data_IF_016864429800
#
_entry.id   IF_016864429800
#
_cell.length_a   1.000
_cell.length_b   1.000
_cell.length_c   1.000
_cell.angle_alpha   90.00
_cell.angle_beta   90.00
_cell.angle_gamma   90.00
#
_symmetry.space_group_name_H-M   'P 1'
#
loop_
_entity.id
_entity.type
_entity.pdbx_description
1 polymer ?
#
# COMPACT_ATOMS: atom_id res chain seq x y z
N UNK A 1 -25.98 -76.07 24.77
CA UNK A 1 -24.73 -76.54 24.64
C UNK A 1 -23.79 -76.22 23.46
N UNK A 2 -23.19 -75.08 23.63
CA UNK A 2 -21.43 -74.90 22.97
C UNK A 2 -21.49 -75.54 21.74
N UNK A 3 -20.79 -74.71 20.57
CA UNK A 3 -20.01 -73.67 20.23
C UNK A 3 -20.15 -72.90 19.06
N UNK A 4 -20.46 -71.50 19.08
CA UNK A 4 -19.91 -70.93 17.57
C UNK A 4 -18.68 -70.59 17.67
N UNK A 5 -17.34 -70.68 16.53
CA UNK A 5 -16.21 -70.41 16.64
C UNK A 5 -16.45 -68.54 16.24
N UNK A 6 -15.31 -67.73 17.45
CA UNK A 6 -15.34 -66.42 17.46
C UNK A 6 -14.57 -65.69 16.30
N UNK A 7 -15.21 -65.46 14.89
CA UNK A 7 -14.41 -64.57 13.96
C UNK A 7 -13.76 -63.34 14.73
N UNK A 8 -12.90 -63.15 15.35
CA UNK A 8 -12.19 -61.75 15.79
C UNK A 8 -11.54 -61.43 14.64
N UNK A 9 -12.33 -60.49 13.78
CA UNK A 9 -11.35 -59.23 12.73
C UNK A 9 -10.52 -58.54 13.60
N UNK A 10 -9.22 -58.86 13.69
CA UNK A 10 -8.12 -57.72 14.00
C UNK A 10 -8.20 -57.00 13.13
N UNK A 11 -8.25 -55.96 12.79
CA UNK A 11 -8.14 -55.00 12.18
C UNK A 11 -6.82 -54.28 13.04
N UNK A 12 -5.29 -55.01 12.16
CA UNK A 12 -4.14 -54.09 13.27
C UNK A 12 -3.94 -52.87 11.70
N UNK A 13 -5.08 -51.89 12.13
CA UNK A 13 -3.98 -50.62 11.36
C UNK A 13 -2.79 -50.25 12.28
N UNK A 14 -1.90 -50.72 11.63
CA UNK A 14 -0.75 -49.95 11.97
C UNK A 14 -0.83 -48.39 11.50
N UNK A 15 -0.54 -47.35 12.78
CA UNK A 15 -1.05 -46.10 11.55
C UNK A 15 0.34 -45.73 10.70
N UNK A 16 -0.06 -45.57 9.63
CA UNK A 16 0.58 -45.13 8.23
C UNK A 16 1.48 -43.95 9.09
N UNK A 17 2.37 -43.41 9.60
CA UNK A 17 2.50 -42.03 9.56
C UNK A 17 2.47 -41.26 8.37
N UNK A 18 1.48 -41.00 7.67
CA UNK A 18 0.97 -40.04 6.80
C UNK A 18 1.56 -38.17 7.18
N UNK A 19 2.55 -38.37 7.78
CA UNK A 19 3.26 -37.24 7.74
C UNK A 19 2.95 -36.02 6.14
N UNK A 20 1.82 -36.03 5.44
CA UNK A 20 1.77 -35.63 3.89
C UNK A 20 2.26 -33.81 4.82
N UNK A 21 3.58 -33.68 4.39
CA UNK A 21 3.88 -32.23 4.08
C UNK A 21 2.96 -31.49 3.61
N UNK A 22 2.03 -30.99 4.86
CA UNK A 22 1.50 -30.13 4.35
C UNK A 22 2.89 -28.91 4.31
N UNK A 23 2.97 -28.39 3.53
CA UNK A 23 3.71 -26.82 3.41
C UNK A 23 2.90 -25.74 4.19
N UNK A 24 3.15 -26.05 5.42
CA UNK A 24 3.12 -24.74 6.13
C UNK A 24 3.75 -23.56 5.38
N UNK A 25 2.61 -22.87 4.95
CA UNK A 25 2.73 -21.50 4.85
C UNK A 25 2.54 -20.88 5.97
N UNK A 26 4.05 -21.28 7.13
CA UNK A 26 4.26 -20.01 8.32
C UNK A 26 4.19 -19.09 7.45
N UNK A 27 3.73 -17.83 7.77
CA UNK A 27 3.83 -16.71 7.31
C UNK A 27 5.78 -16.85 8.35
N UNK A 28 6.36 -16.50 6.99
CA UNK A 28 8.11 -16.10 7.50
C UNK A 28 8.12 -14.84 8.47
N UNK A 29 8.56 -15.36 9.88
CA UNK A 29 8.76 -14.09 10.37
C UNK A 29 9.24 -13.28 9.79
N UNK A 30 8.82 -12.19 9.48
CA UNK A 30 9.67 -11.01 9.07
C UNK A 30 10.96 -10.76 9.58
N UNK A 31 12.18 -10.72 9.30
CA UNK A 31 13.15 -9.42 9.37
C UNK A 31 12.46 -8.82 8.84
N UNK A 32 12.16 -7.31 9.94
CA UNK A 32 11.84 -6.25 9.20
C UNK A 32 12.84 -6.09 8.47
N UNK A 33 13.50 -5.37 7.09
CA UNK A 33 14.75 -5.09 6.67
C UNK A 33 15.24 -3.81 7.57
N UNK A 34 16.21 -4.04 8.23
CA UNK A 34 16.88 -3.22 8.92
C UNK A 34 16.82 -1.82 7.81
N UNK A 35 15.12 -1.35 7.84
CA UNK A 35 15.10 0.07 6.70
C UNK A 35 15.82 1.17 7.50
N UNK A 36 15.54 1.06 8.86
CA UNK A 36 16.27 1.85 9.56
C UNK A 36 17.51 1.29 10.38
N UNK A 37 18.30 2.68 10.60
CA UNK A 37 18.96 2.56 11.36
C UNK A 37 18.59 2.70 12.79
N UNK A 38 19.05 1.82 13.44
CA UNK A 38 18.27 1.89 15.27
C UNK A 38 18.47 3.48 15.57
N UNK A 39 17.29 3.55 15.94
CA UNK A 39 17.05 4.96 16.74
C UNK A 39 18.31 5.10 17.63
N UNK A 40 18.73 6.10 18.15
CA UNK A 40 19.93 6.72 19.34
C UNK A 40 18.86 6.81 20.82
N UNK A 41 19.52 5.93 21.59
CA UNK A 41 18.88 5.66 22.77
C UNK A 41 17.82 6.74 23.09
N UNK A 42 18.32 7.72 23.06
CA UNK A 42 18.12 8.97 23.73
C UNK A 42 17.10 9.98 23.17
N UNK A 43 16.70 9.56 21.83
CA UNK A 43 15.52 9.79 20.67
C UNK A 43 14.04 9.77 21.27
N UNK A 44 13.40 10.83 21.58
CA UNK A 44 11.81 10.64 22.05
C UNK A 44 10.95 9.24 20.59
N UNK A 45 10.58 8.26 21.67
CA UNK A 45 9.65 7.36 20.68
C UNK A 45 8.17 7.37 21.12
N UNK A 46 7.50 8.26 19.95
CA UNK A 46 6.64 8.42 20.39
C UNK A 46 5.90 6.96 20.70
N UNK A 47 4.96 6.99 21.96
CA UNK A 47 4.36 5.82 22.34
C UNK A 47 3.69 5.28 21.47
N UNK A 48 3.59 3.68 20.82
CA UNK A 48 3.54 3.19 19.66
C UNK A 48 1.53 3.29 20.09
N UNK A 49 1.61 3.68 19.01
CA UNK A 49 -0.05 4.34 19.04
C UNK A 49 -0.97 3.01 18.58
N UNK A 50 -2.08 2.11 19.68
CA UNK A 50 -2.59 1.11 19.64
C UNK A 50 -3.73 1.35 18.43
N UNK A 51 -3.66 2.29 17.55
CA UNK A 51 -4.51 2.67 16.65
C UNK A 51 -3.42 2.05 15.00
N UNK A 52 -2.83 1.95 15.19
CA UNK A 52 -1.77 1.75 13.97
C UNK A 52 -1.83 -0.13 13.09
N UNK A 53 -2.46 -1.23 14.25
CA UNK A 53 -2.69 -2.25 13.50
C UNK A 53 -4.44 -2.12 13.34
N UNK A 54 -5.09 -1.24 14.11
CA UNK A 54 -6.17 -0.58 13.80
C UNK A 54 -6.43 0.13 12.25
N UNK A 55 -5.17 0.96 11.98
CA UNK A 55 -5.43 1.90 10.53
C UNK A 55 -4.86 0.69 9.56
N UNK A 56 -3.92 -0.57 9.76
CA UNK A 56 -3.89 -1.44 8.50
C UNK A 56 -5.08 -2.66 8.25
N UNK A 57 -5.90 -2.70 9.54
CA UNK A 57 -7.21 -3.73 9.34
C UNK A 57 -7.73 -2.86 8.05
N UNK A 58 -7.89 -1.25 8.29
CA UNK A 58 -9.05 -0.39 6.99
C UNK A 58 -8.38 -1.00 5.38
N UNK A 59 -7.52 -1.62 5.28
CA UNK A 59 -6.74 -2.20 3.79
C UNK A 59 -7.87 -3.74 3.75
N UNK A 60 -8.24 -4.19 4.63
CA UNK A 60 -9.71 -5.09 4.31
C UNK A 60 -10.37 -4.81 3.57
N UNK A 61 -11.03 -3.57 3.40
CA UNK A 61 -11.77 -2.92 2.39
C UNK A 61 -11.89 -3.36 1.30
N UNK A 62 -10.61 -3.66 0.86
CA UNK A 62 -10.14 -3.73 -0.43
C UNK A 62 -10.14 -5.00 -0.93
N UNK A 63 -10.42 -5.60 -0.46
CA UNK A 63 -11.16 -7.29 -0.93
C UNK A 63 -12.11 -7.45 -2.09
N UNK A 64 -12.64 -6.30 -1.98
CA UNK A 64 -13.90 -6.12 -2.86
C UNK A 64 -13.67 -5.81 -3.89
N UNK A 65 -12.30 -5.22 -4.10
CA UNK A 65 -11.96 -5.05 -5.73
C UNK A 65 -11.40 -6.52 -6.47
N UNK A 66 -11.43 -7.15 -5.87
CA UNK A 66 -11.59 -8.73 -6.61
C UNK A 66 -12.39 -9.65 -5.65
N UNK A 67 -13.82 -8.97 -6.76
CA UNK A 67 -15.19 -9.98 -6.77
C UNK A 67 -15.02 -11.40 -6.69
N UNK A 68 -14.23 -11.98 -7.44
CA UNK A 68 -14.06 -13.25 -7.81
C UNK A 68 -13.09 -14.16 -6.89
N UNK A 69 -12.26 -13.56 -5.79
CA UNK A 69 -12.07 -14.20 -4.95
C UNK A 69 -13.17 -14.47 -3.39
N UNK A 70 -14.28 -13.94 -3.45
CA UNK A 70 -15.24 -14.16 -2.80
C UNK A 70 -16.36 -15.54 -3.32
N UNK A 71 -15.80 -16.12 -4.63
CA UNK A 71 -16.54 -17.18 -5.37
C UNK A 71 -16.22 -18.41 -4.35
N UNK A 72 -15.80 -18.28 -3.41
CA UNK A 72 -15.13 -19.70 -2.86
C UNK A 72 -15.86 -19.80 -1.73
N UNK A 73 -17.14 -20.23 -1.31
CA UNK A 73 -18.11 -20.66 -0.78
C UNK A 73 -17.80 -22.21 -0.13
N UNK A 74 -17.82 -22.03 1.55
CA UNK A 74 -17.02 -23.80 1.47
C UNK A 74 -18.54 -24.71 1.54
N UNK A 75 -18.25 -25.75 1.44
CA UNK A 75 -18.69 -26.94 1.58
C UNK A 75 -20.18 -27.69 1.48
N UNK A 76 -19.94 -28.60 0.86
CA UNK A 76 -21.14 -29.66 0.46
C UNK A 76 -19.85 -30.70 1.45
N UNK A 77 -20.03 -31.68 2.31
CA UNK A 77 -19.06 -32.68 3.08
C UNK A 77 -18.87 -33.36 1.85
N UNK A 78 -17.71 -33.77 2.03
CA UNK A 78 -16.65 -34.74 0.67
C UNK A 78 -17.18 -36.12 0.54
N UNK A 79 -17.61 -36.09 -0.53
CA UNK A 79 -18.15 -37.23 -1.15
C UNK A 79 -16.62 -37.95 -2.09
N UNK A 80 -16.79 -39.34 -1.99
CA UNK A 80 -15.61 -40.11 -3.07
C UNK A 80 -15.72 -39.78 -4.14
N UNK A 81 -15.51 -39.35 -4.92
CA UNK A 81 -15.38 -39.25 -6.15
C UNK A 81 -15.78 -37.22 -6.67
N UNK A 82 -15.45 -36.62 -6.16
CA UNK A 82 -16.07 -34.93 -6.09
C UNK A 82 -13.84 -34.83 -7.02
N UNK A 83 -14.24 -34.22 -7.98
CA UNK A 83 -13.56 -33.84 -8.70
C UNK A 83 -12.42 -32.19 -8.11
N UNK A 84 -11.39 -32.47 -8.32
CA UNK A 84 -10.40 -31.61 -7.54
C UNK A 84 -10.93 -29.95 -7.68
N UNK A 85 -11.14 -29.69 -6.80
CA UNK A 85 -11.50 -28.06 -6.77
C UNK A 85 -10.72 -27.05 -7.54
N UNK A 86 -10.88 -25.87 -8.64
CA UNK A 86 -10.35 -25.32 -9.38
C UNK A 86 -9.12 -24.43 -8.07
N UNK A 87 -8.21 -24.79 -8.57
CA UNK A 87 -7.09 -24.18 -7.78
C UNK A 87 -7.49 -22.45 -7.34
N UNK A 88 -7.26 -21.95 -6.60
CA UNK A 88 -7.58 -20.57 -5.73
C UNK A 88 -6.57 -19.47 -6.50
N UNK A 89 -6.98 -19.02 -7.19
CA UNK A 89 -6.83 -17.78 -7.94
C UNK A 89 -5.56 -17.03 -7.01
N UNK A 90 -4.72 -16.69 -7.65
CA UNK A 90 -3.86 -15.72 -6.21
C UNK A 90 -4.59 -14.51 -6.53
N UNK A 91 -4.50 -13.76 -4.96
CA UNK A 91 -5.47 -11.97 -5.37
C UNK A 91 -4.63 -11.39 -6.49
N UNK A 92 -5.63 -10.35 -6.96
CA UNK A 92 -5.61 -9.60 -8.78
C UNK A 92 -4.65 -8.50 -8.06
N UNK A 93 -4.56 -8.12 -6.70
CA UNK A 93 -4.26 -7.08 -6.27
C UNK A 93 -2.23 -7.55 -5.97
N UNK A 94 -1.15 -6.60 -5.65
CA UNK A 94 -0.46 -6.57 -4.97
C UNK A 94 -0.18 -5.29 -4.19
N UNK A 95 0.30 -4.67 -3.02
CA UNK A 95 -0.10 -3.92 -1.78
C UNK A 95 1.80 -3.38 -2.12
N UNK A 96 1.91 -2.45 -2.92
CA UNK A 96 3.34 -2.11 -2.69
C UNK A 96 3.47 -0.69 -1.43
N UNK A 97 4.50 -1.04 -0.52
CA UNK A 97 5.16 -0.17 0.64
C UNK A 97 6.28 0.51 -0.13
N UNK A 98 6.34 1.84 -0.19
CA UNK A 98 7.07 2.63 -0.29
C UNK A 98 7.60 3.46 1.46
N UNK A 99 8.50 3.48 1.93
CA UNK A 99 8.94 3.60 3.09
C UNK A 99 9.99 4.70 3.33
N UNK A 100 9.58 5.88 3.92
CA UNK A 100 10.76 6.95 3.44
C UNK A 100 11.82 6.43 4.74
N UNK A 101 12.73 6.99 4.70
CA UNK A 101 14.07 6.33 5.56
C UNK A 101 14.48 7.51 6.40
N UNK A 102 14.52 8.66 6.27
CA UNK A 102 14.77 9.86 6.48
C UNK A 102 14.86 9.86 7.98
N UNK A 103 15.74 10.63 8.38
CA UNK A 103 16.28 10.65 9.98
C UNK A 103 15.22 10.78 10.99
N UNK A 104 14.15 11.94 10.58
CA UNK A 104 13.02 12.48 11.12
C UNK A 104 11.76 10.49 11.22
N UNK A 105 12.20 10.01 10.48
CA UNK A 105 11.20 8.73 10.38
C UNK A 105 11.64 7.64 11.53
N UNK A 106 12.76 7.92 11.84
CA UNK A 106 13.35 6.78 13.74
C UNK A 106 12.07 7.06 14.52
N UNK A 107 12.06 8.17 14.84
CA UNK A 107 10.93 8.42 15.89
C UNK A 107 9.60 7.71 15.33
N UNK A 108 9.54 7.24 14.25
CA UNK A 108 7.95 6.68 14.05
C UNK A 108 7.91 4.72 13.11
N UNK A 109 9.69 4.31 13.47
CA UNK A 109 9.92 2.91 13.55
C UNK A 109 9.29 1.80 13.86
N UNK A 110 8.53 2.37 15.70
CA UNK A 110 7.52 0.58 15.67
C UNK A 110 5.85 0.99 15.34
N UNK A 111 5.31 2.18 14.85
CA UNK A 111 4.61 2.09 14.13
C UNK A 111 4.40 2.08 12.53
N UNK A 112 5.12 2.07 11.95
CA UNK A 112 5.42 1.53 10.80
C UNK A 112 5.75 0.07 10.98
N UNK A 113 6.62 -0.52 11.54
CA UNK A 113 6.72 -1.87 11.60
C UNK A 113 5.62 -2.32 12.10
N UNK A 114 4.42 -2.43 12.60
CA UNK A 114 3.11 -2.34 13.22
C UNK A 114 2.30 -2.78 12.40
N UNK A 115 2.38 -1.32 11.69
CA UNK A 115 1.59 -1.29 9.83
C UNK A 115 2.22 -2.18 9.43
N UNK A 116 3.17 -2.14 8.84
CA UNK A 116 3.83 -3.39 7.84
C UNK A 116 3.36 -4.89 8.10
N UNK A 117 3.48 -5.02 9.21
CA UNK A 117 3.45 -6.65 10.36
C UNK A 117 2.15 -6.53 9.51
N UNK A 118 0.99 -6.07 10.43
CA UNK A 118 -0.57 -5.88 10.20
C UNK A 118 -1.04 -5.59 8.49
N UNK A 119 -0.08 -5.54 7.67
CA UNK A 119 -0.55 -5.77 6.32
C UNK A 119 0.06 -7.11 5.67
N UNK A 120 0.74 -7.18 5.79
CA UNK A 120 1.40 -8.83 5.99
C UNK A 120 0.74 -10.29 6.43
N UNK A 121 -0.46 -9.55 7.14
CA UNK A 121 -1.31 -10.29 7.92
C UNK A 121 -2.80 -10.60 7.01
N UNK A 122 -2.97 -9.87 5.91
CA UNK A 122 -3.73 -9.55 4.61
C UNK A 122 -4.01 -10.84 4.07
N UNK A 123 -4.59 -11.52 3.66
CA UNK A 123 -4.51 -12.57 2.75
C UNK A 123 -5.00 -11.59 1.41
N UNK A 124 -5.37 -10.97 1.12
CA UNK A 124 -6.75 -10.31 -0.25
C UNK A 124 -5.20 -9.83 -1.13
N UNK A 125 -3.64 -9.43 -0.11
CA UNK A 125 -3.06 -8.84 -1.52
C UNK A 125 -2.16 -10.45 -1.72
N UNK A 126 -1.52 -10.72 -3.21
CA UNK A 126 -1.00 -11.59 -3.84
C UNK A 126 0.53 -11.31 -3.05
N UNK A 127 1.13 -10.11 -3.15
CA UNK A 127 2.60 -9.53 -3.05
C UNK A 127 2.69 -8.35 -2.54
N UNK A 128 3.30 -8.27 -1.56
CA UNK A 128 3.72 -6.66 -0.35
C UNK A 128 4.85 -6.53 -0.70
N UNK A 129 6.01 -6.20 -1.84
CA UNK A 129 6.92 -5.42 -1.65
C UNK A 129 7.49 -4.34 -1.18
N UNK A 130 8.22 -3.89 -0.36
CA UNK A 130 8.46 -3.04 0.74
C UNK A 130 9.54 -2.45 -0.30
N UNK A 131 9.34 -1.05 -0.85
CA UNK A 131 10.66 -0.31 -1.30
C UNK A 131 11.27 0.62 -0.20
N UNK A 132 12.60 0.93 -0.30
CA UNK A 132 13.08 2.25 0.36
C UNK A 132 13.08 3.51 -0.32
N UNK A 133 12.49 4.94 0.51
CA UNK A 133 12.47 6.14 0.06
C UNK A 133 13.89 6.77 0.78
N UNK A 134 14.87 7.52 0.02
CA UNK A 134 15.93 7.80 1.16
C UNK A 134 15.44 9.22 0.45
N UNK A 135 15.07 9.88 1.47
CA UNK A 135 14.59 11.69 1.86
C UNK A 135 15.46 12.33 1.78
N UNK A 136 16.76 12.05 2.69
CA UNK A 136 17.65 12.87 2.91
C UNK A 136 18.51 13.81 1.69
N UNK A 137 18.68 14.57 1.62
CA UNK A 137 19.28 15.57 1.19
C UNK A 137 20.16 14.84 -0.04
N UNK A 138 20.56 15.09 -1.49
CA UNK A 138 20.75 15.50 -2.07
C UNK A 138 22.69 14.41 -2.05
N UNK A 139 22.51 13.45 -1.71
CA UNK A 139 24.04 12.42 -1.76
C UNK A 139 23.73 12.02 -3.37
N UNK A 140 24.37 12.41 -4.69
CA UNK A 140 24.41 12.24 -5.63
C UNK A 140 25.03 10.72 -5.55
N UNK A 141 25.47 10.28 -5.32
CA UNK A 141 25.57 8.45 -4.66
C UNK A 141 24.48 7.68 -4.36
N UNK A 142 23.81 8.17 -4.02
CA UNK A 142 22.42 7.63 -3.10
C UNK A 142 20.91 8.18 -4.06
N UNK A 143 20.32 7.29 -4.52
CA UNK A 143 19.50 7.55 -5.43
C UNK A 143 18.26 7.79 -4.45
N UNK A 144 17.04 8.40 -4.91
CA UNK A 144 16.11 8.30 -4.06
C UNK A 144 15.39 7.41 -3.64
N UNK A 145 15.44 5.99 -5.03
CA UNK A 145 15.09 5.05 -4.85
C UNK A 145 15.94 3.84 -5.52
N UNK A 146 16.00 2.80 -4.86
CA UNK A 146 17.13 2.15 -5.26
C UNK A 146 16.15 0.85 -6.31
N UNK A 147 16.51 1.22 -7.52
CA UNK A 147 16.05 0.69 -9.08
C UNK A 147 15.95 -0.57 -8.92
N UNK A 148 16.80 -1.46 -8.62
CA UNK A 148 16.31 -2.74 -8.42
C UNK A 148 15.00 -3.61 -7.14
N UNK A 149 14.98 -2.42 -6.42
CA UNK A 149 13.51 -2.62 -5.43
C UNK A 149 12.68 -2.26 -6.29
N UNK A 150 12.76 -1.26 -6.94
CA UNK A 150 11.53 -0.34 -8.03
C UNK A 150 11.13 -1.24 -8.72
N UNK A 151 12.35 -2.13 -9.68
CA UNK A 151 12.16 -3.25 -10.62
C UNK A 151 11.49 -4.67 -10.14
N UNK A 152 11.76 -4.78 -8.88
CA UNK A 152 11.30 -6.43 -8.39
C UNK A 152 9.89 -5.93 -7.64
N UNK A 153 9.37 -4.66 -7.58
CA UNK A 153 8.27 -4.50 -7.23
C UNK A 153 7.39 -4.27 -8.58
N UNK A 154 7.88 -3.97 -9.66
CA UNK A 154 7.15 -4.10 -11.06
C UNK A 154 6.25 -2.81 -11.15
N UNK A 155 6.65 -1.57 -10.14
CA UNK A 155 6.11 -0.39 -10.29
C UNK A 155 6.23 0.48 -11.76
N UNK A 156 6.20 -0.20 -12.75
CA UNK A 156 5.96 0.25 -14.39
C UNK A 156 4.94 -0.98 -15.13
N UNK A 157 5.02 -1.88 -14.20
CA UNK A 157 4.28 -3.04 -14.63
C UNK A 157 2.67 -2.99 -14.88
N UNK A 158 2.26 -2.32 -16.07
CA UNK A 158 0.65 -1.97 -15.93
C UNK A 158 -0.20 -4.01 -16.25
N UNK A 159 0.56 -4.85 -16.61
CA UNK A 159 -0.08 -5.54 -16.59
C UNK A 159 -0.98 -6.52 -15.20
N UNK A 160 -0.16 -6.61 -14.03
CA UNK A 160 -0.54 -6.32 -12.56
C UNK A 160 -1.04 -5.51 -12.01
N UNK A 161 -2.30 -5.44 -11.59
CA UNK A 161 -2.63 -4.53 -10.70
C UNK A 161 -1.89 -4.35 -9.38
N UNK A 162 -1.84 -3.16 -8.97
CA UNK A 162 -0.74 -2.74 -7.34
C UNK A 162 -1.71 -1.54 -6.75
N UNK A 163 -1.38 -1.41 -5.83
CA UNK A 163 -1.77 -0.43 -4.71
C UNK A 163 -0.45 -0.12 -4.13
N UNK A 164 -0.32 1.59 -3.95
CA UNK A 164 0.86 2.01 -3.46
C UNK A 164 0.56 3.30 -2.56
N UNK A 165 1.20 2.69 -1.27
CA UNK A 165 1.67 3.66 0.01
C UNK A 165 2.55 4.12 0.27
N UNK A 166 2.90 5.48 0.00
CA UNK A 166 4.38 6.49 0.33
C UNK A 166 4.03 6.35 1.80
N UNK A 167 4.68 5.83 2.78
CA UNK A 167 4.84 6.24 4.30
C UNK A 167 5.99 6.95 4.86
N UNK A 168 5.63 7.89 5.17
CA UNK A 168 6.51 9.73 5.80
C UNK A 168 5.88 10.50 6.18
N UNK A 169 6.76 11.26 6.82
CA UNK A 169 6.83 12.19 7.87
C UNK A 169 7.00 13.81 6.66
N UNK A 170 7.26 13.53 5.58
CA UNK A 170 7.60 14.42 4.50
C UNK A 170 7.99 15.55 4.96
N UNK A 171 9.02 15.59 5.84
CA UNK A 171 10.34 16.35 6.35
C UNK A 171 11.61 16.17 5.53
N UNK A 172 12.27 14.93 4.74
CA UNK A 172 13.22 15.05 3.94
C UNK A 172 13.07 15.88 2.94
N UNK A 173 14.54 16.78 2.71
CA UNK A 173 14.71 17.41 1.27
C UNK A 173 14.13 17.27 0.39
N UNK A 174 14.35 15.57 -0.60
CA UNK A 174 13.61 15.38 -1.61
C UNK A 174 12.27 15.56 -1.79
N UNK A 175 11.40 15.73 -0.43
CA UNK A 175 9.97 16.40 -0.44
C UNK A 175 9.72 17.27 -1.10
N UNK A 176 10.79 18.28 -1.01
CA UNK A 176 10.76 19.95 -1.35
C UNK A 176 10.81 19.84 -2.80
N UNK A 177 11.27 18.76 -3.33
CA UNK A 177 12.06 18.86 -5.30
C UNK A 177 10.77 17.95 -5.82
N UNK A 178 10.83 18.37 -7.59
CA UNK A 178 9.85 18.29 -8.20
C UNK A 178 10.57 16.74 -8.37
N UNK A 179 11.54 16.19 -8.42
CA UNK A 179 12.18 14.64 -9.34
C UNK A 179 11.22 13.82 -8.11
N UNK A 180 11.27 13.76 -6.97
CA UNK A 180 10.43 12.65 -6.24
C UNK A 180 8.66 12.65 -6.48
N UNK A 181 8.12 14.45 -6.83
CA UNK A 181 6.89 14.20 -6.92
C UNK A 181 6.58 13.77 -8.57
N UNK A 182 7.41 14.19 -9.51
CA UNK A 182 6.75 13.51 -10.64
C UNK A 182 7.09 12.30 -10.58
N UNK A 183 7.99 11.22 -10.25
CA UNK A 183 8.03 9.85 -9.93
C UNK A 183 7.08 9.53 -9.38
N UNK A 184 6.54 9.67 -8.24
CA UNK A 184 5.37 9.51 -7.70
C UNK A 184 3.78 9.84 -8.40
N UNK A 185 3.84 10.70 -9.69
CA UNK A 185 2.85 11.13 -10.17
C UNK A 185 3.11 10.26 -11.11
N UNK A 186 3.81 9.67 -11.78
CA UNK A 186 3.99 8.44 -12.97
C UNK A 186 4.09 7.01 -12.53
N UNK A 187 4.04 6.88 -11.36
CA UNK A 187 3.64 6.01 -10.91
C UNK A 187 1.77 5.69 -10.31
N UNK A 188 1.58 7.06 -9.97
CA UNK A 188 -0.02 7.17 -9.81
C UNK A 188 -0.81 7.59 -11.56
N UNK A 189 0.36 7.59 -12.53
CA UNK A 189 -0.73 7.77 -13.34
C UNK A 189 -1.04 6.16 -14.16
N UNK A 190 -0.25 5.20 -13.47
CA UNK A 190 -0.85 3.54 -14.08
C UNK A 190 -1.30 3.49 -12.86
N UNK A 191 -1.30 3.37 -11.53
CA UNK A 191 -1.53 2.41 -10.74
C UNK A 191 -2.52 3.36 -8.93
N UNK A 192 -3.43 3.41 -8.55
CA UNK A 192 -3.69 4.54 -7.17
C UNK A 192 -2.64 4.37 -6.38
N UNK A 193 -2.26 5.09 -6.20
CA UNK A 193 -1.47 5.89 -5.01
C UNK A 193 -1.79 7.17 -3.95
N UNK A 194 -1.40 6.53 -2.90
CA UNK A 194 -1.69 7.45 -1.73
C UNK A 194 -0.59 7.94 -1.04
N UNK A 195 -0.25 8.86 -0.17
CA UNK A 195 0.42 9.53 0.82
C UNK A 195 0.27 9.02 2.26
N UNK A 196 0.41 8.34 3.02
CA UNK A 196 0.12 8.18 4.49
C UNK A 196 1.36 8.56 5.30
N UNK A 197 0.85 9.83 6.00
CA UNK A 197 1.36 10.67 6.62
C UNK A 197 1.60 9.95 8.09
N UNK A 198 2.94 9.88 8.77
CA UNK A 198 2.66 9.26 10.21
C UNK A 198 2.27 10.16 11.01
N UNK A 199 2.49 11.67 11.18
CA UNK A 199 1.81 12.81 11.62
C UNK A 199 0.44 12.88 11.87
N UNK A 200 -0.40 13.56 12.65
CA UNK A 200 -1.79 13.94 12.61
C UNK A 200 -1.96 15.08 11.38
N UNK A 201 -3.11 15.04 11.11
CA UNK A 201 -3.37 16.36 9.60
C UNK A 201 -2.83 17.52 10.59
N UNK A 202 -3.23 18.11 12.11
CA UNK A 202 -3.04 19.03 12.04
C UNK A 202 -1.55 19.79 12.09
N UNK A 203 -0.65 18.68 12.11
CA UNK A 203 0.81 18.98 11.95
C UNK A 203 1.67 18.99 10.75
N UNK A 204 0.63 18.16 9.64
CA UNK A 204 1.37 18.40 8.61
C UNK A 204 1.78 19.82 7.73
N UNK A 205 1.75 21.23 8.24
CA UNK A 205 2.19 22.57 7.74
C UNK A 205 3.19 22.49 8.47
N UNK A 206 4.36 21.61 8.98
CA UNK A 206 5.27 21.42 8.81
C UNK A 206 5.91 20.68 7.95
N UNK A 207 5.82 19.64 7.32
CA UNK A 207 6.18 19.13 6.27
C UNK A 207 5.95 19.70 4.78
N UNK A 208 7.14 19.34 3.99
CA UNK A 208 6.61 19.70 2.33
C UNK A 208 5.50 19.44 1.58
N UNK A 209 4.65 18.33 1.97
CA UNK A 209 3.51 18.38 1.78
C UNK A 209 2.41 19.82 1.76
N UNK A 210 2.04 20.17 0.74
CA UNK A 210 1.04 20.84 0.48
C UNK A 210 -0.15 20.94 0.38
N UNK A 211 -0.82 20.45 1.15
CA UNK A 211 -2.21 19.55 1.19
C UNK A 211 -3.09 20.57 0.78
N UNK A 212 -4.32 20.24 0.35
CA UNK A 212 -5.31 20.99 0.34
C UNK A 212 -6.49 19.98 -0.12
N UNK A 213 -7.67 20.05 0.92
CA UNK A 213 -8.96 19.15 0.63
C UNK A 213 -9.70 19.45 -0.86
N UNK A 214 -9.95 18.59 -1.02
CA UNK A 214 -10.42 18.21 -2.37
C UNK A 214 -11.48 17.10 -2.52
N UNK A 215 -12.39 17.43 -3.23
CA UNK A 215 -13.72 16.35 -3.22
C UNK A 215 -12.81 14.93 -4.78
N UNK A 216 -13.16 13.82 -3.99
CA UNK A 216 -12.30 12.87 -5.52
C UNK A 216 -13.38 11.76 -5.34
N UNK A 217 -13.72 11.72 -6.60
CA UNK A 217 -14.62 10.16 -7.05
C UNK A 217 -13.66 9.34 -8.26
N UNK A 218 -13.50 8.12 -8.25
CA UNK A 218 -12.71 7.33 -8.58
C UNK A 218 -14.22 6.80 -9.80
N UNK A 219 -14.12 6.74 -10.72
CA UNK A 219 -14.87 5.96 -11.96
C UNK A 219 -14.46 4.70 -12.13
N UNK A 220 -13.38 4.23 -11.86
CA UNK A 220 -13.03 2.80 -12.10
C UNK A 220 -12.42 2.18 -11.09
N UNK A 221 -12.85 0.89 -10.42
CA UNK A 221 -12.37 0.78 -9.23
C UNK A 221 -11.12 -0.11 -9.17
N UNK A 222 -10.39 0.80 -8.39
CA UNK A 222 -8.94 0.71 -7.77
C UNK A 222 -8.28 1.04 -9.11
N UNK A 223 -8.72 1.71 -10.11
CA UNK A 223 -8.42 2.89 -11.00
C UNK A 223 -7.04 3.73 -10.40
N UNK A 224 -6.12 4.00 -11.82
CA UNK A 224 -5.00 5.00 -11.73
C UNK A 224 -5.60 6.58 -10.77
N UNK A 225 -4.72 7.22 -10.27
CA UNK A 225 -5.06 8.74 -9.69
C UNK A 225 -5.57 9.27 -11.21
N UNK A 226 -5.16 8.85 -11.92
CA UNK A 226 -5.27 10.03 -13.48
C UNK A 226 -6.61 9.71 -13.87
N UNK A 227 -7.48 8.50 -13.41
CA UNK A 227 -8.37 8.90 -13.52
C UNK A 227 -9.85 9.45 -12.86
N UNK A 228 -8.87 9.86 -11.24
CA UNK A 228 -10.03 10.58 -10.27
C UNK A 228 -10.50 11.76 -11.01
N UNK A 229 -11.92 11.74 -10.89
CA UNK A 229 -13.08 12.89 -11.43
C UNK A 229 -12.39 14.10 -9.69
N UNK A 230 -12.34 15.12 -10.28
CA UNK A 230 -12.21 16.19 -8.72
C UNK A 230 -13.13 16.91 -8.75
N UNK A 231 -13.39 17.45 -7.69
CA UNK A 231 -14.11 18.80 -7.25
C UNK A 231 -13.52 19.77 -6.26
N UNK A 232 -13.39 20.93 -6.36
CA UNK A 232 -12.66 21.63 -5.18
C UNK A 232 -14.24 22.09 -4.02
N UNK A 233 -14.19 21.56 -2.69
CA UNK A 233 -14.97 21.70 -2.20
C UNK A 233 -15.78 23.17 -2.16
N UNK A 234 -17.31 23.01 -2.02
CA UNK A 234 -17.96 24.14 -2.47
C UNK A 234 -18.06 24.88 -0.61
N UNK A 235 -17.05 26.20 -0.49
CA UNK A 235 -17.16 26.53 0.35
C UNK A 235 -17.82 28.19 0.05
N UNK A 236 -18.52 28.41 -0.33
CA UNK A 236 -19.47 29.69 -0.54
C UNK A 236 -19.08 30.79 0.21
N UNK A 237 -18.72 30.60 1.92
CA UNK A 237 -18.40 31.54 2.68
C UNK A 237 -16.76 31.93 1.94
N UNK A 238 -15.66 31.05 1.87
CA UNK A 238 -14.47 31.10 2.21
C UNK A 238 -14.44 31.39 0.41
N UNK A 239 -14.78 30.92 -0.72
CA UNK A 239 -14.65 31.44 -1.55
C UNK A 239 -15.04 33.02 -1.90
N UNK A 240 -16.02 33.67 -1.39
CA UNK A 240 -16.18 34.79 -1.58
C UNK A 240 -14.86 35.88 -1.58
N UNK A 241 -14.84 35.17 -0.25
CA UNK A 241 -12.90 35.88 -0.01
C UNK A 241 -11.67 35.40 -0.80
N UNK A 242 -11.19 34.16 -0.63
CA UNK A 242 -10.40 33.91 -1.63
C UNK A 242 -10.82 32.65 -2.59
N UNK A 243 -11.09 32.99 -3.71
CA UNK A 243 -11.45 31.71 -4.67
C UNK A 243 -10.55 30.27 -4.67
N UNK A 244 -11.10 29.45 -4.56
CA UNK A 244 -10.46 27.52 -4.56
C UNK A 244 -9.93 28.15 -5.88
N UNK A 245 -8.11 27.80 -5.70
CA UNK A 245 -7.58 27.50 -6.55
C UNK A 245 -7.79 26.11 -7.48
N UNK A 246 -8.13 26.47 -9.07
CA UNK A 246 -8.69 25.49 -9.83
C UNK A 246 -7.46 23.92 -9.70
N UNK A 247 -8.13 22.57 -10.02
CA UNK A 247 -7.05 22.12 -10.15
C UNK A 247 -6.31 22.05 -11.62
N UNK A 248 -4.82 22.29 -12.15
CA UNK A 248 -4.45 22.79 -13.11
C UNK A 248 -4.89 21.75 -14.25
N UNK A 249 -5.04 21.56 -15.29
CA UNK A 249 -5.30 20.61 -16.20
C UNK A 249 -4.35 19.71 -16.87
N UNK A 250 -4.58 18.15 -16.45
CA UNK A 250 -3.38 17.21 -16.76
C UNK A 250 -2.71 17.14 -15.56
N UNK A 251 -2.98 17.45 -14.14
CA UNK A 251 -2.13 16.94 -12.78
C UNK A 251 -2.84 15.52 -12.45
N UNK A 252 -1.73 15.11 -11.74
CA UNK A 252 -2.21 14.02 -10.63
C UNK A 252 -2.69 14.32 -9.48
N UNK A 253 -3.69 13.87 -8.90
CA UNK A 253 -3.72 14.06 -7.40
C UNK A 253 -3.44 13.02 -6.97
N UNK A 254 -2.83 13.08 -6.08
CA UNK A 254 -2.35 12.06 -4.97
C UNK A 254 -3.10 12.44 -3.28
N UNK A 255 -3.76 11.47 -3.22
CA UNK A 255 -4.71 11.71 -1.62
C UNK A 255 -3.38 11.77 -0.86
N UNK A 256 -3.55 12.27 0.30
CA UNK A 256 -2.60 12.35 1.37
C UNK A 256 -3.51 11.77 2.83
N UNK A 257 -3.04 11.11 3.20
CA UNK A 257 -3.97 10.04 4.43
C UNK A 257 -3.39 10.48 5.62
N UNK A 258 -3.61 10.68 6.88
CA UNK A 258 -3.22 10.31 8.40
C UNK A 258 -3.02 8.93 8.51
N UNK A 259 -2.11 8.31 9.01
CA UNK A 259 -1.49 7.27 9.59
C UNK A 259 -3.13 6.55 10.64
N UNK A 260 -4.19 6.57 10.31
CA UNK A 260 -5.31 6.06 10.89
C UNK A 260 -6.52 5.25 10.24
N UNK A 261 -7.10 4.61 11.19
CA UNK A 261 -8.43 3.76 10.62
C UNK A 261 -9.12 4.67 9.57
N UNK A 262 -9.71 5.75 9.85
CA UNK A 262 -10.91 6.38 9.19
C UNK A 262 -10.47 7.40 8.03
N UNK A 263 -9.04 7.57 7.66
CA UNK A 263 -8.55 8.03 6.62
C UNK A 263 -8.53 7.23 5.59
N UNK A 264 -7.96 6.09 6.22
CA UNK A 264 -7.33 4.76 4.86
C UNK A 264 -8.80 4.09 4.70
N UNK A 265 -9.62 4.06 5.57
CA UNK A 265 -11.26 3.44 5.27
C UNK A 265 -12.00 4.57 3.96
N UNK A 266 -11.30 5.80 4.64
CA UNK A 266 -12.41 6.56 3.39
C UNK A 266 -11.27 6.85 2.28
N UNK A 267 -10.30 6.58 1.89
CA UNK A 267 -9.20 6.52 0.78
C UNK A 267 -9.74 4.69 0.26
N UNK A 268 -10.04 3.33 0.72
CA UNK A 268 -10.68 2.57 0.56
C UNK A 268 -12.29 2.76 -0.74
N UNK A 269 -12.74 3.47 0.22
CA UNK A 269 -14.10 3.73 -0.07
C UNK A 269 -14.20 4.55 -1.40
N UNK A 270 -13.01 5.39 -1.79
CA UNK A 270 -12.75 6.34 -3.16
C UNK A 270 -12.37 5.22 -4.41
N UNK A 271 -11.61 4.29 -3.34
CA UNK A 271 -11.42 3.08 -4.93
C UNK A 271 -12.65 2.21 -5.32
N UNK A 272 -13.10 1.63 -3.97
CA UNK A 272 -14.18 0.16 -4.21
C UNK A 272 -15.81 0.93 -4.50
N UNK A 273 -15.49 2.35 -4.62
CA UNK A 273 -17.11 2.74 -5.17
C UNK A 273 -17.05 4.03 -5.73
N UNK A 274 -18.63 4.24 -6.77
CA UNK A 274 -18.36 5.55 -7.46
C UNK A 274 -18.42 6.70 -6.64
N UNK A 275 -18.54 6.71 -5.39
CA UNK A 275 -18.89 8.33 -4.85
C UNK A 275 -18.12 9.33 -4.50
N UNK A 276 -18.65 10.24 -4.30
CA UNK A 276 -17.47 11.49 -4.02
C UNK A 276 -17.26 11.14 -2.75
N UNK A 277 -15.93 11.70 -2.13
CA UNK A 277 -15.10 11.40 -1.30
C UNK A 277 -14.16 12.57 -0.76
N UNK A 278 -14.65 13.37 0.26
CA UNK A 278 -13.12 14.73 0.51
C UNK A 278 -12.15 14.32 0.74
N UNK A 279 -10.89 14.40 0.48
CA UNK A 279 -9.60 14.31 1.30
C UNK A 279 -8.83 14.91 0.92
N UNK A 280 -7.53 15.21 1.78
CA UNK A 280 -6.43 15.89 1.59
C UNK A 280 -5.68 15.29 0.28
N UNK A 281 -5.09 16.52 -0.36
CA UNK A 281 -3.94 16.07 -1.42
C UNK A 281 -3.18 16.98 -2.09
N UNK A 282 -2.06 16.58 -2.52
CA UNK A 282 -1.54 16.93 -3.23
C UNK A 282 -1.47 17.01 -4.42
N UNK A 283 -1.26 18.17 -5.63
CA UNK A 283 -1.44 18.63 -6.97
C UNK A 283 0.05 18.57 -7.27
N UNK A 284 0.36 17.25 -8.28
CA UNK A 284 1.64 17.36 -8.84
C UNK A 284 1.37 17.91 -10.46
N UNK A 285 1.52 19.09 -10.57
CA UNK A 285 1.24 19.22 -12.21
C UNK A 285 1.94 18.61 -13.02
N UNK A 286 2.18 18.15 -14.67
CA UNK A 286 2.59 18.42 -15.97
C UNK A 286 4.01 18.73 -15.98
N UNK A 287 5.08 17.92 -15.06
CA UNK A 287 6.17 17.89 -15.48
C UNK A 287 6.68 18.98 -16.20
N UNK A 288 7.45 19.90 -16.16
CA UNK A 288 8.25 21.29 -17.37
C UNK A 288 9.43 20.22 -17.99
N UNK A 289 9.04 19.10 -18.55
CA UNK A 289 9.90 18.49 -19.68
C UNK A 289 10.53 17.41 -18.73
N UNK A 290 10.42 16.19 -19.24
CA UNK A 290 11.64 14.79 -19.40
C UNK A 290 12.71 15.35 -20.21
N UNK A 291 13.06 16.79 -20.09
CA UNK A 291 14.32 16.73 -21.23
C UNK A 291 15.28 17.39 -20.43
N UNK A 292 16.45 16.59 -19.89
CA UNK A 292 17.95 16.10 -19.98
C UNK A 292 18.35 14.73 -20.35
N UNK A 293 18.47 13.74 -21.36
CA UNK A 293 18.92 13.13 -21.21
C UNK A 293 20.48 13.43 -21.84
N UNK A 294 21.73 12.90 -21.06
CA UNK A 294 23.33 12.90 -21.36
C UNK A 294 23.45 12.26 -22.37
N UNK A 295 23.24 13.26 -23.62
CA UNK A 295 24.26 12.69 -24.94
C UNK A 295 24.36 13.57 -26.25
N UNK A 296 25.37 14.61 -25.82
CA UNK A 296 25.38 15.57 -26.84
C UNK A 296 27.32 15.83 -26.94
N UNK A 297 27.49 15.09 -27.14
CA UNK A 297 29.22 15.30 -27.79
C UNK A 297 29.07 15.73 -29.02
N UNK A 298 29.40 16.49 -29.20
CA UNK A 298 29.31 17.51 -30.25
C UNK A 298 30.78 17.04 -30.81
N UNK A 299 31.02 16.63 -32.30
CA UNK A 299 32.16 16.31 -32.52
C UNK A 299 32.86 17.45 -33.52
N UNK A 300 34.08 18.61 -33.06
CA UNK A 300 35.23 18.85 -34.20
C UNK A 300 35.93 17.60 -34.60
#
# INVERSE_FOLDING_TARGET
>A
MNTHPDGNWLITSTPQDNRRQFFSLRPRPFPAPDLFSEPPDDWPRPAPVPAVPAAASALRALETLDPTAQANTPTLPNLPGASPYPRARPPAWDLVLIIDTGASMAAWYDSIKAFVESAYKLAHFAHIPVISLHSQGFDPMRPVFDAAEVGRAGLGDETRKKIILVITDAVGPAWEGEPLKSRLAGWAAVHPLAVLHVAPHPHWSRSALATRPLNLRSPELGGPNTTFEVQTPDDAALDALVPAEPVPANSVVIPVLELSKRWIEQWCRLLNSSKWVSQQAIVVGPGADAGEGPDGVNPA
#
